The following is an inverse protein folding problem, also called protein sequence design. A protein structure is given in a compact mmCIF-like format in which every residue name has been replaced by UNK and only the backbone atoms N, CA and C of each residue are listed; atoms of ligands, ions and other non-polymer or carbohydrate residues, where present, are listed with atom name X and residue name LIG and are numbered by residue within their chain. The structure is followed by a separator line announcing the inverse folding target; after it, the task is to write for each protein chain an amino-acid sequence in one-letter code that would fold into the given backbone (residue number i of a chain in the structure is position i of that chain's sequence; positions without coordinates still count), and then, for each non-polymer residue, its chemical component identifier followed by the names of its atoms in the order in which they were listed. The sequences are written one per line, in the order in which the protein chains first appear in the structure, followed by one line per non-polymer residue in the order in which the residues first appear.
data_IF_630277925915
#
_entry.id   IF_630277925915
#
_cell.length_a   1.000
_cell.length_b   1.000
_cell.length_c   1.000
_cell.angle_alpha   90.00
_cell.angle_beta   90.00
_cell.angle_gamma   90.00
#
_symmetry.space_group_name_H-M   'P 1'
#
loop_
_entity.id
_entity.type
_entity.pdbx_description
1 polymer ?
#
# COMPACT_ATOMS: atom_id res chain seq x y z
N UNK A 1 36.95 -3.16 -2.99
CA UNK A 1 35.80 -2.66 -3.02
C UNK A 1 34.73 -3.64 -3.47
N UNK A 2 33.97 -4.36 -2.44
CA UNK A 2 33.42 -5.41 -2.29
C UNK A 2 31.71 -4.74 -2.47
N UNK A 3 31.03 -4.91 -3.61
CA UNK A 3 29.92 -4.53 -3.69
C UNK A 3 28.99 -5.46 -2.75
N UNK A 4 27.65 -4.71 -2.02
CA UNK A 4 27.13 -6.02 -1.25
C UNK A 4 26.35 -6.86 -2.03
N UNK A 5 26.35 -7.73 -1.61
CA UNK A 5 25.73 -8.65 -2.07
C UNK A 5 24.44 -8.85 -1.77
N UNK A 6 23.33 -8.72 -3.02
CA UNK A 6 22.23 -8.47 -2.78
C UNK A 6 21.46 -9.98 -3.16
N UNK A 7 22.02 -10.60 -2.60
CA UNK A 7 21.50 -12.38 -2.54
C UNK A 7 21.08 -13.02 -1.24
N UNK A 8 20.36 -12.28 -0.26
CA UNK A 8 19.59 -12.82 0.69
C UNK A 8 18.48 -13.01 0.24
N UNK A 9 17.82 -13.19 -0.87
CA UNK A 9 16.71 -12.90 -1.06
C UNK A 9 16.35 -14.32 -0.10
N UNK A 10 15.83 -14.51 0.56
CA UNK A 10 14.71 -15.52 1.99
C UNK A 10 14.06 -16.66 1.52
N UNK A 11 13.76 -17.58 1.90
CA UNK A 11 12.99 -18.83 1.14
C UNK A 11 12.07 -18.51 -0.02
N UNK A 12 11.91 -18.82 -1.29
CA UNK A 12 10.60 -18.86 -1.87
C UNK A 12 9.28 -18.69 -1.63
N UNK A 13 8.76 -17.71 -1.38
CA UNK A 13 7.47 -17.89 -0.73
C UNK A 13 6.41 -17.86 -1.55
N UNK A 14 5.66 -19.31 -1.67
CA UNK A 14 4.74 -19.14 -2.25
C UNK A 14 3.55 -18.12 -2.91
N UNK A 15 3.37 -18.07 -3.85
CA UNK A 15 2.43 -17.35 -4.24
C UNK A 15 0.48 -17.71 -4.17
N UNK A 16 -0.23 -17.33 -3.44
CA UNK A 16 -1.79 -18.03 -3.85
C UNK A 16 -2.29 -16.61 -3.85
N UNK A 17 -2.38 -16.68 -5.60
CA UNK A 17 -3.23 -14.89 -5.99
C UNK A 17 -4.92 -15.70 -5.69
N UNK A 18 -5.64 -15.03 -4.89
CA UNK A 18 -6.73 -15.07 -4.53
C UNK A 18 -7.57 -14.55 -5.50
N UNK A 19 -7.44 -13.74 -6.38
CA UNK A 19 -8.39 -13.61 -7.56
C UNK A 19 -9.12 -11.94 -6.74
N UNK A 20 -9.23 -11.46 -6.18
CA UNK A 20 -9.67 -9.91 -5.58
C UNK A 20 -9.50 -8.93 -6.81
N UNK A 21 -10.56 -8.34 -6.81
CA UNK A 21 -10.38 -7.44 -8.01
C UNK A 21 -9.35 -5.82 -7.83
N UNK A 22 -8.97 -4.93 -8.69
CA UNK A 22 -8.63 -4.03 -8.57
C UNK A 22 -9.75 -3.73 -8.14
N UNK A 23 -9.50 -1.90 -7.44
CA UNK A 23 -10.34 -0.66 -7.34
C UNK A 23 -9.89 0.41 -6.90
N UNK A 24 -10.06 1.59 -7.83
CA UNK A 24 -10.01 2.59 -7.82
C UNK A 24 -10.02 3.56 -6.60
N UNK A 25 -9.21 3.90 -5.79
CA UNK A 25 -9.23 4.93 -4.49
C UNK A 25 -9.91 5.55 -4.82
N UNK A 26 -9.77 6.29 -5.91
CA UNK A 26 -10.80 7.77 -6.13
C UNK A 26 -12.16 7.73 -5.92
N UNK A 27 -12.15 6.67 -6.29
CA UNK A 27 -13.63 6.78 -5.68
C UNK A 27 -14.08 5.99 -4.41
N UNK A 28 -13.49 5.85 -3.53
CA UNK A 28 -13.35 5.83 -2.42
C UNK A 28 -13.47 7.26 -1.32
N UNK A 29 -14.83 7.87 -1.21
CA UNK A 29 -15.27 8.77 -0.26
C UNK A 29 -14.29 8.93 1.07
N UNK A 30 -14.07 7.90 1.97
CA UNK A 30 -13.51 7.76 2.92
C UNK A 30 -12.11 8.43 2.85
N UNK A 31 -11.42 8.05 1.86
CA UNK A 31 -9.75 8.19 1.73
C UNK A 31 -9.57 9.61 0.39
N UNK A 32 -8.45 10.31 0.76
CA UNK A 32 -8.70 11.42 -0.22
C UNK A 32 -7.03 10.88 -1.36
N UNK A 33 -6.96 10.91 -2.20
CA UNK A 33 -6.39 10.83 -3.40
C UNK A 33 -5.35 12.34 -3.51
N UNK A 34 -4.17 12.08 -4.28
CA UNK A 34 -3.36 13.04 -4.35
C UNK A 34 -3.71 13.56 -6.05
N UNK A 35 -4.17 14.41 -6.50
CA UNK A 35 -4.69 14.63 -8.06
C UNK A 35 -3.64 14.94 -8.84
N UNK A 36 -2.61 14.36 -8.30
CA UNK A 36 -1.25 14.39 -9.16
C UNK A 36 -1.51 12.74 -10.06
N UNK A 37 -2.33 11.56 -8.80
CA UNK A 37 -2.28 10.27 -9.03
C UNK A 37 -3.11 10.00 -10.14
N UNK A 38 -2.98 10.03 -11.22
CA UNK A 38 -3.52 9.21 -13.02
C UNK A 38 -4.22 8.50 -12.33
N UNK A 39 -4.17 6.96 -11.37
CA UNK A 39 -5.03 6.07 -11.42
C UNK A 39 -4.24 5.52 -9.82
N UNK A 40 -5.05 5.10 -8.69
CA UNK A 40 -4.82 4.59 -7.70
C UNK A 40 -5.63 3.32 -7.47
N UNK A 41 -5.32 2.46 -8.02
CA UNK A 41 -5.56 0.89 -8.42
C UNK A 41 -5.28 0.02 -7.33
N UNK A 42 -5.80 -0.81 -6.21
CA UNK A 42 -5.30 -1.69 -5.25
C UNK A 42 -6.30 -2.72 -5.16
N UNK A 43 -5.97 -4.05 -4.62
CA UNK A 43 -6.53 -4.52 -4.33
C UNK A 43 -8.23 -4.15 -3.28
N UNK A 44 -9.31 -5.53 -3.42
CA UNK A 44 -10.16 -4.67 -2.84
C UNK A 44 -10.09 -5.01 -1.51
N UNK A 45 -9.36 -5.79 -0.72
CA UNK A 45 -8.95 -6.42 0.96
C UNK A 45 -7.76 -4.86 1.26
N UNK A 46 -7.17 -4.86 0.33
CA UNK A 46 -6.31 -3.54 0.24
C UNK A 46 -6.64 -2.15 1.00
N UNK A 47 -7.95 -1.46 -0.36
CA UNK A 47 -8.71 -0.92 -0.14
C UNK A 47 -9.42 -0.90 1.44
N UNK A 48 -10.32 -1.77 1.83
CA UNK A 48 -11.06 -2.16 2.79
C UNK A 48 -9.67 -1.37 4.37
N UNK A 49 -8.81 -2.37 3.86
CA UNK A 49 -7.95 -2.30 5.13
C UNK A 49 -7.55 -0.57 5.47
N UNK A 50 -7.32 0.32 4.26
CA UNK A 50 -7.28 1.29 4.21
C UNK A 50 -8.68 2.15 4.65
N UNK A 51 -9.24 2.08 4.51
CA UNK A 51 -10.84 2.63 5.13
C UNK A 51 -11.16 2.45 6.52
N UNK A 52 -10.41 0.86 6.91
CA UNK A 52 -10.35 0.55 8.48
C UNK A 52 -9.21 1.24 9.08
N UNK A 53 -7.82 1.73 8.09
CA UNK A 53 -7.24 2.62 9.02
C UNK A 53 -7.64 3.90 9.00
N UNK A 54 -8.43 4.58 8.30
CA UNK A 54 -8.85 5.92 8.10
C UNK A 54 -10.01 5.79 9.40
N UNK A 55 -11.03 4.65 9.81
CA UNK A 55 -11.26 4.69 10.87
C UNK A 55 -10.84 4.80 12.11
N UNK A 56 -9.49 4.62 12.44
CA UNK A 56 -8.61 4.60 13.43
C UNK A 56 -7.95 5.88 13.29
N UNK A 57 -8.24 6.99 12.84
CA UNK A 57 -7.14 8.01 12.64
C UNK A 57 -8.17 9.07 13.56
N UNK A 58 -7.18 9.93 14.52
CA UNK A 58 -8.09 10.80 15.03
C UNK A 58 -9.34 11.79 14.16
N UNK A 59 -10.42 12.29 14.65
CA UNK A 59 -11.15 13.04 14.29
C UNK A 59 -10.18 14.52 13.44
N UNK A 60 -10.73 15.29 12.16
CA UNK A 60 -10.41 15.80 11.02
C UNK A 60 -8.90 15.38 10.95
N UNK A 61 -8.20 13.91 10.81
CA UNK A 61 -7.59 13.73 10.46
C UNK A 61 -7.61 12.31 8.94
N UNK A 62 -6.83 12.82 7.75
CA UNK A 62 -7.34 12.06 7.07
C UNK A 62 -6.06 11.37 5.70
N UNK A 63 -6.23 9.83 5.59
CA UNK A 63 -4.94 9.27 4.55
C UNK A 63 -5.40 10.14 3.51
N UNK A 64 -4.00 10.63 2.97
CA UNK A 64 -3.68 11.09 1.88
C UNK A 64 -2.84 10.06 0.87
N UNK A 65 -3.83 9.39 -0.09
CA UNK A 65 -2.64 8.45 -0.95
C UNK A 65 -2.14 8.87 -2.09
N UNK A 66 -0.58 9.05 -1.92
CA UNK A 66 0.16 9.93 -2.90
C UNK A 66 0.72 8.90 -4.03
N UNK A 67 0.41 7.68 -3.84
CA UNK A 67 0.63 6.53 -4.96
C UNK A 67 -0.22 5.34 -4.88
N UNK A 68 -0.57 5.00 -5.84
CA UNK A 68 -1.48 3.74 -5.79
C UNK A 68 -0.16 2.80 -6.95
N UNK A 69 -1.14 1.55 -7.58
CA UNK A 69 -0.84 1.04 -9.00
C UNK A 69 -0.55 1.93 -9.86
N UNK A 70 1.11 2.22 -10.00
CA UNK A 70 1.96 2.65 -11.10
C UNK A 70 1.94 1.19 -11.93
N UNK A 71 1.47 1.47 -13.55
CA UNK A 71 1.79 0.53 -14.83
C UNK A 71 3.43 0.37 -14.75
N UNK A 72 4.12 1.19 -14.44
CA UNK A 72 5.73 1.19 -14.17
C UNK A 72 6.36 0.99 -13.02
N UNK A 73 6.57 0.28 -12.57
CA UNK A 73 7.71 -0.65 -11.82
C UNK A 73 7.07 -0.66 -9.92
N UNK A 74 6.10 -0.17 -9.11
CA UNK A 74 6.23 0.08 -7.80
C UNK A 74 5.00 -1.28 -7.29
N UNK A 75 3.99 -1.09 -7.66
CA UNK A 75 2.67 -1.97 -7.38
C UNK A 75 1.98 -2.72 -7.87
N UNK A 76 2.79 -3.71 -8.83
CA UNK A 76 2.32 -4.58 -9.88
C UNK A 76 1.30 -5.13 -9.34
N UNK A 77 1.27 -6.29 -8.18
CA UNK A 77 0.56 -6.55 -7.41
C UNK A 77 -1.31 -5.95 -6.70
N UNK A 78 -0.52 -4.63 -7.03
CA UNK A 78 -1.95 -4.07 -6.26
C UNK A 78 -2.13 -4.41 -4.80
N UNK A 79 -1.34 -4.59 -4.46
CA UNK A 79 -1.25 -4.89 -2.67
C UNK A 79 -0.53 -3.65 -1.90
N UNK A 80 -0.07 -2.45 -2.42
CA UNK A 80 0.78 -1.64 -1.70
C UNK A 80 0.19 -0.13 -2.19
N UNK A 81 0.47 0.52 -1.14
CA UNK A 81 0.26 2.25 -1.50
C UNK A 81 1.27 3.18 -0.52
N UNK A 82 1.49 4.13 -1.43
CA UNK A 82 2.27 5.42 -1.06
C UNK A 82 1.46 6.33 0.49
N UNK A 83 1.41 6.49 1.07
CA UNK A 83 0.75 7.19 2.14
C UNK A 83 1.27 8.45 2.75
N UNK A 84 0.24 9.02 2.89
CA UNK A 84 0.68 10.49 3.93
C UNK A 84 -0.87 10.64 4.50
N UNK A 85 -0.22 11.76 6.19
CA UNK A 85 -1.35 12.64 6.61
C UNK A 85 -2.09 13.87 6.09
N UNK A 86 -2.74 13.80 6.05
CA UNK A 86 -3.44 15.20 5.84
C UNK A 86 -5.12 15.48 6.58
N UNK A 87 -5.31 16.78 6.24
CA UNK A 87 -6.25 17.23 7.34
C UNK A 87 -7.73 16.80 6.44
N UNK A 88 -9.07 17.14 7.45
CA UNK A 88 -9.67 17.15 7.00
C UNK A 88 -10.50 18.32 5.57
N UNK A 89 -9.90 18.99 5.08
CA UNK A 89 -9.91 20.26 4.19
C UNK A 89 -8.58 19.46 3.34
N UNK A 90 -8.14 19.09 3.04
CA UNK A 90 -7.08 18.45 2.28
C UNK A 90 -5.69 19.08 2.53
N UNK A 91 -5.05 19.91 3.66
CA UNK A 91 -3.86 20.53 3.80
C UNK A 91 -2.80 18.64 4.17
N UNK A 92 -1.98 19.01 3.49
CA UNK A 92 -1.14 18.05 4.14
C UNK A 92 -0.41 18.52 5.64
N UNK A 93 -0.50 17.08 6.61
CA UNK A 93 0.34 17.61 8.08
C UNK A 93 1.74 17.03 7.56
N UNK A 94 2.06 18.13 8.29
CA UNK A 94 4.04 17.98 8.62
C UNK A 94 4.24 16.59 8.87
N UNK A 95 5.37 15.35 8.24
CA UNK A 95 5.37 13.84 8.56
C UNK A 95 6.63 13.98 9.81
N UNK A 96 6.33 14.26 10.93
CA UNK A 96 6.98 14.67 12.41
C UNK A 96 6.75 12.85 12.82
N UNK A 97 7.29 12.46 13.81
CA UNK A 97 7.84 11.36 14.48
C UNK A 97 6.33 10.86 15.21
N UNK A 98 5.43 12.50 15.48
CA UNK A 98 3.86 11.56 16.37
C UNK A 98 2.72 11.61 15.07
N UNK A 99 3.10 12.38 14.50
CA UNK A 99 2.29 11.76 13.14
C UNK A 99 2.74 10.45 12.13
N UNK A 100 3.57 9.98 12.12
CA UNK A 100 4.10 9.42 11.74
C UNK A 100 3.71 7.81 12.53
N UNK A 101 3.84 7.83 13.79
CA UNK A 101 3.51 6.83 14.77
C UNK A 101 1.98 6.58 14.87
N UNK A 102 1.14 7.85 14.78
CA UNK A 102 -0.12 7.52 14.57
C UNK A 102 -0.86 6.64 13.41
N UNK A 103 0.23 7.47 11.99
CA UNK A 103 -0.38 6.21 10.99
C UNK A 103 -0.10 5.23 10.90
N UNK A 104 1.40 4.94 11.27
CA UNK A 104 1.33 3.56 11.14
C UNK A 104 0.82 2.63 12.54
N UNK A 105 0.45 3.27 13.90
CA UNK A 105 -0.55 2.16 14.60
C UNK A 105 -1.99 1.87 13.94
N UNK A 106 -2.25 2.74 13.19
CA UNK A 106 -3.79 3.02 12.34
C UNK A 106 -3.70 1.68 11.44
N UNK A 107 -2.39 1.85 10.55
CA UNK A 107 -2.18 1.26 9.48
C UNK A 107 -1.94 -0.55 9.48
N UNK A 108 -0.68 -0.50 11.24
CA UNK A 108 -0.51 -1.81 11.44
C UNK A 108 -1.67 -2.02 12.32
N UNK A 109 -2.98 -1.78 12.93
CA UNK A 109 -4.20 -2.08 13.23
C UNK A 109 -4.74 -2.81 12.34
N UNK A 110 -4.99 -1.91 10.97
CA UNK A 110 -5.59 -2.50 10.03
C UNK A 110 -4.77 -3.74 9.03
N UNK A 111 -4.03 -4.13 9.51
CA UNK A 111 -3.44 -5.36 9.15
C UNK A 111 -1.95 -5.33 7.76
N UNK A 112 -1.79 -3.83 7.62
CA UNK A 112 -0.52 -3.43 6.93
C UNK A 112 1.27 -3.37 7.28
N UNK A 113 2.36 -3.94 6.71
CA UNK A 113 3.06 -3.89 7.10
C UNK A 113 4.05 -2.20 6.34
N UNK A 114 4.44 -1.96 6.92
CA UNK A 114 5.18 -0.46 6.64
C UNK A 114 6.72 -0.84 6.40
N UNK A 115 7.42 -0.21 5.00
CA UNK A 115 8.59 -0.24 4.75
C UNK A 115 9.33 0.43 5.87
N UNK A 116 10.60 -0.08 6.72
CA UNK A 116 11.53 0.58 7.39
C UNK A 116 12.29 2.22 6.41
N UNK A 117 12.67 1.17 5.15
CA UNK A 117 13.23 2.23 4.43
C UNK A 117 12.67 3.42 3.67
N UNK A 118 11.32 3.63 3.58
CA UNK A 118 10.19 3.70 2.99
C UNK A 118 9.12 4.31 3.73
N UNK A 119 9.46 4.89 4.78
CA UNK A 119 7.98 5.00 6.04
C UNK A 119 6.89 5.27 5.42
N UNK A 120 6.59 5.67 3.90
CA UNK A 120 5.61 6.29 3.63
C UNK A 120 4.58 4.84 2.63
N UNK A 121 5.48 4.06 2.60
CA UNK A 121 5.00 2.61 1.68
C UNK A 121 4.59 1.67 2.58
N UNK A 122 3.09 1.38 2.18
CA UNK A 122 2.62 0.36 3.05
C UNK A 122 2.16 -0.65 1.95
N UNK A 123 2.13 -2.12 2.81
CA UNK A 123 1.70 -3.08 2.06
C UNK A 123 0.89 -4.33 3.17
N UNK A 124 -0.04 -4.71 1.59
CA UNK A 124 -0.62 -6.01 2.84
C UNK A 124 -0.81 -6.84 1.32
N UNK A 125 -0.63 -8.32 2.33
CA UNK A 125 -0.69 -9.51 1.09
C UNK A 125 0.48 -10.01 -0.04
N UNK A 126 0.98 -8.77 -0.20
CA UNK A 126 2.26 -9.16 -1.77
C UNK A 126 3.72 -10.05 -0.58
N UNK A 127 4.60 -10.38 -1.56
CA UNK A 127 5.96 -10.69 -0.46
C UNK A 127 6.93 -10.06 -0.16
N UNK A 128 6.09 -8.38 0.21
CA UNK A 128 6.73 -7.78 1.35
C UNK A 128 6.51 -7.88 2.65
N UNK A 129 5.22 -8.03 2.48
CA UNK A 129 4.16 -8.28 3.44
C UNK A 129 4.20 -9.54 4.41
N UNK A 130 4.48 -10.36 3.19
CA UNK A 130 4.83 -11.98 3.97
C UNK A 130 6.20 -12.13 4.49
N UNK A 131 7.10 -11.87 4.20
CA UNK A 131 8.66 -11.45 4.43
C UNK A 131 8.68 -11.10 5.98
N UNK A 132 8.10 -9.83 6.25
CA UNK A 132 7.67 -8.68 7.51
C UNK A 132 6.95 -10.13 8.08
N UNK A 133 6.09 -10.65 7.95
CA UNK A 133 4.97 -11.20 8.32
C UNK A 133 5.54 -12.90 9.06
N UNK A 134 6.39 -13.17 8.66
CA UNK A 134 6.72 -14.81 8.26
C UNK A 134 5.81 -15.52 7.80
N UNK A 135 5.03 -14.75 7.14
CA UNK A 135 3.82 -16.09 5.91
C UNK A 135 4.43 -16.90 5.26
N UNK A 136 3.60 -17.60 5.38
CA UNK A 136 4.05 -18.92 4.63
C UNK A 136 4.34 -18.56 2.84
N UNK A 137 2.80 -18.03 2.72
CA UNK A 137 2.78 -17.48 1.32
C UNK A 137 2.20 -16.07 0.97
N UNK A 138 2.21 -15.84 -0.21
CA UNK A 138 1.99 -14.19 -0.24
C UNK A 138 -0.03 -14.71 -0.93
N UNK A 139 -0.51 -13.13 -0.50
CA UNK A 139 -2.13 -13.78 -1.33
C UNK A 139 -2.49 -13.08 -2.55
N UNK A 140 -1.42 -12.16 -2.72
CA UNK A 140 -1.33 -11.64 -4.24
C UNK A 140 0.11 -11.81 -5.24
N UNK A 141 -0.10 -12.15 -6.08
CA UNK A 141 1.10 -12.26 -7.42
C UNK A 141 0.32 -10.60 -8.22
N UNK A 142 1.59 -10.69 -9.02
CA UNK A 142 1.44 -9.98 -10.53
C UNK A 142 0.23 -9.83 -10.71
N UNK A 143 -0.76 -8.76 -10.91
CA UNK A 143 -1.76 -8.56 -12.03
C UNK A 143 -0.99 -8.69 -13.10
N UNK A 144 -1.74 -10.20 -13.94
CA UNK A 144 -1.19 -9.73 -15.31
C UNK A 144 -1.37 -8.22 -16.04
N UNK A 145 -0.50 -7.94 -16.63
CA UNK A 145 -1.07 -6.47 -17.45
C UNK A 145 -2.09 -6.40 -17.79
N UNK A 146 -3.00 -5.47 -17.86
CA UNK A 146 -4.00 -5.19 -18.53
C UNK A 146 -3.38 -4.72 -20.44
N UNK A 147 -2.39 -5.47 -20.75
CA UNK A 147 -2.15 -5.31 -21.96
C UNK A 147 -2.47 -7.01 -22.37
N UNK A 148 -3.76 -7.20 -22.94
CA UNK A 148 -3.94 -8.26 -23.94
C UNK A 148 -4.86 -7.72 -24.95
N UNK A 149 -4.52 -8.08 -26.05
CA UNK A 149 -5.03 -6.96 -27.54
C UNK A 149 -6.17 -6.49 -27.36
N UNK A 150 -6.49 -5.54 -27.56
CA UNK A 150 -7.51 -4.98 -27.67
C UNK A 150 -8.07 -3.34 -28.42
N UNK A 151 -7.23 -3.58 -29.61
CA UNK A 151 -7.46 -2.07 -30.97
C UNK A 151 -8.35 -3.19 -31.59
#
# INVERSE_FOLDING_TARGET
MTQPSQDDQGPAVEVRECGEPLVDLRHQEALLVDPAVAAALVRVGVADRLVTAQTLLPIGMRLLVVSGRCPVWLHHTGAAADLRMCTGDGATVVMDAATAARLGAALVAAGLVGDPDRPWHWSYGDLAWARHRGAAYTRYGPVADLAGPGV
#
